data_IF_504963640650
#
_entry.id   IF_504963640650
#
_cell.length_a   1.000
_cell.length_b   1.000
_cell.length_c   1.000
_cell.angle_alpha   90.00
_cell.angle_beta   90.00
_cell.angle_gamma   90.00
#
_symmetry.space_group_name_H-M   'P 1'
#
loop_
_entity.id
_entity.type
_entity.pdbx_description
1 polymer ?
#
# COMPACT_ATOMS: atom_id res chain seq x y z
N UNK A 1 -1.60 2.89 11.20
CA UNK A 1 -1.74 3.48 12.66
C UNK A 1 -3.13 3.37 12.65
N UNK A 2 -4.44 3.42 12.50
CA UNK A 2 -5.77 3.72 12.29
C UNK A 2 -6.36 2.39 13.11
N UNK A 3 -6.10 1.40 12.18
CA UNK A 3 -6.23 -0.08 12.00
C UNK A 3 -5.61 -0.40 13.38
N UNK A 4 -4.50 -0.35 13.52
CA UNK A 4 -3.59 -1.19 14.86
C UNK A 4 -4.37 -0.67 16.00
N UNK A 5 -4.76 0.83 16.06
CA UNK A 5 -4.85 1.74 17.36
C UNK A 5 -6.32 0.78 17.98
N UNK A 6 -7.10 0.71 17.34
CA UNK A 6 -8.31 0.45 17.30
C UNK A 6 -8.49 -0.84 17.60
N UNK A 7 -7.81 -1.65 17.00
CA UNK A 7 -8.13 -3.08 16.26
C UNK A 7 -6.81 -4.11 16.55
N UNK A 8 -6.06 -3.53 16.83
CA UNK A 8 -5.03 -4.61 16.43
C UNK A 8 -4.58 -4.77 15.52
N UNK A 9 -2.91 -5.21 14.94
CA UNK A 9 -2.58 -5.80 13.72
C UNK A 9 -1.92 -7.13 14.11
N UNK A 10 -2.29 -8.34 13.94
CA UNK A 10 -1.33 -9.36 14.20
C UNK A 10 -0.43 -9.66 13.29
N UNK A 11 -0.90 -9.32 11.77
CA UNK A 11 -0.06 -9.90 10.25
C UNK A 11 -1.05 -9.25 9.21
N UNK A 12 0.10 -8.82 8.30
CA UNK A 12 -0.77 -8.01 6.85
C UNK A 12 0.25 -8.11 6.17
N UNK A 13 -0.26 -8.46 4.87
CA UNK A 13 0.46 -7.77 3.21
C UNK A 13 -0.37 -7.20 2.80
N UNK A 14 0.42 -5.88 2.05
CA UNK A 14 0.19 -5.36 1.24
C UNK A 14 0.77 -5.53 -0.23
N UNK A 15 -0.17 -4.95 -1.05
CA UNK A 15 0.07 -4.98 -2.84
C UNK A 15 -0.19 -3.38 -3.29
N UNK A 16 0.67 -2.27 -3.46
CA UNK A 16 0.20 -1.59 -4.08
C UNK A 16 0.12 -1.59 -5.95
N UNK A 17 -1.17 -1.62 -6.50
CA UNK A 17 -1.47 -1.40 -7.87
C UNK A 17 -0.67 0.09 -7.95
N UNK A 18 0.60 0.40 -8.60
CA UNK A 18 1.01 1.38 -9.06
C UNK A 18 1.27 2.40 -10.30
N UNK A 19 1.45 3.26 -10.59
CA UNK A 19 1.64 3.91 -12.13
C UNK A 19 3.01 3.50 -12.31
N UNK A 20 3.04 2.89 -13.65
CA UNK A 20 4.64 3.40 -14.04
C UNK A 20 5.23 5.05 -13.36
N UNK A 21 6.65 4.85 -13.48
CA UNK A 21 7.39 6.14 -13.18
C UNK A 21 8.48 6.07 -14.32
N UNK A 22 9.00 7.22 -14.15
CA UNK A 22 10.20 7.46 -15.15
C UNK A 22 11.63 7.08 -14.92
N UNK A 23 11.55 5.70 -14.19
CA UNK A 23 12.31 4.37 -13.71
C UNK A 23 12.45 3.45 -15.29
N UNK A 24 10.56 4.07 -15.44
CA UNK A 24 10.44 2.07 -16.23
C UNK A 24 10.60 2.77 -17.84
N UNK A 25 10.54 1.07 -18.46
CA UNK A 25 10.69 2.16 -20.32
C UNK A 25 9.55 2.15 -20.74
N UNK A 26 9.61 2.62 -22.04
CA UNK A 26 8.43 2.79 -22.90
C UNK A 26 8.47 1.38 -24.16
N UNK A 27 8.90 1.01 -24.58
CA UNK A 27 9.39 -0.39 -24.76
C UNK A 27 10.98 -0.90 -23.83
N UNK A 28 9.93 -2.83 -24.29
CA UNK A 28 11.64 -3.27 -23.85
C UNK A 28 12.84 -3.19 -24.08
N UNK A 29 13.51 -2.99 -22.80
CA UNK A 29 15.14 -2.43 -22.51
C UNK A 29 15.96 -2.67 -21.43
N UNK A 30 16.83 -2.49 -21.49
CA UNK A 30 18.07 -3.17 -20.23
C UNK A 30 17.41 -2.53 -18.97
N UNK A 31 17.64 -3.53 -18.06
CA UNK A 31 17.42 -3.07 -16.39
C UNK A 31 17.80 -3.98 -15.48
N UNK A 32 19.22 -3.32 -15.17
CA UNK A 32 20.38 -4.10 -14.45
C UNK A 32 19.89 -4.89 -12.82
N UNK A 33 18.95 -4.30 -12.20
CA UNK A 33 18.95 -4.27 -10.61
C UNK A 33 17.34 -4.97 -10.58
N UNK A 34 16.46 -4.75 -11.92
CA UNK A 34 14.87 -4.92 -12.05
C UNK A 34 14.52 -5.53 -12.93
N UNK A 35 15.06 -6.72 -13.95
CA UNK A 35 14.49 -7.29 -14.95
C UNK A 35 13.13 -7.30 -15.31
N UNK A 36 12.45 -7.35 -14.77
CA UNK A 36 10.78 -6.69 -14.99
C UNK A 36 10.13 -5.44 -15.23
N UNK A 37 10.86 -4.61 -14.41
CA UNK A 37 11.48 -2.89 -14.83
C UNK A 37 11.50 -2.52 -15.95
N UNK A 38 12.46 -3.50 -16.95
CA UNK A 38 12.95 -3.20 -17.87
C UNK A 38 11.65 -2.85 -19.42
N UNK A 39 10.59 -3.87 -19.28
CA UNK A 39 9.47 -4.46 -19.96
C UNK A 39 8.96 -3.06 -20.36
N UNK A 40 8.00 -2.87 -21.78
CA UNK A 40 7.88 -1.87 -21.58
C UNK A 40 6.30 -1.21 -20.60
N UNK A 41 6.31 -0.21 -20.17
CA UNK A 41 5.45 0.06 -19.13
C UNK A 41 3.81 0.11 -19.23
N UNK A 42 3.72 0.93 -20.48
CA UNK A 42 2.36 1.18 -20.89
C UNK A 42 1.35 -0.23 -21.69
N UNK A 43 2.44 -1.48 -21.73
CA UNK A 43 1.82 -2.70 -22.16
C UNK A 43 1.53 -3.89 -21.55
N UNK A 44 2.51 -3.54 -20.03
CA UNK A 44 2.52 -4.70 -19.08
C UNK A 44 1.83 -4.10 -17.64
N UNK A 45 1.34 -5.02 -17.18
CA UNK A 45 1.26 -5.55 -15.56
C UNK A 45 3.13 -6.12 -14.83
N UNK A 46 3.42 -4.89 -14.01
CA UNK A 46 4.98 -5.65 -14.05
C UNK A 46 5.35 -5.68 -12.37
N UNK A 47 5.36 -6.87 -11.54
CA UNK A 47 5.67 -7.62 -10.69
C UNK A 47 6.66 -6.44 -10.03
N UNK A 48 6.64 -6.00 -8.77
CA UNK A 48 8.42 -5.50 -8.44
C UNK A 48 8.26 -5.43 -7.23
N UNK A 49 9.47 -5.80 -6.17
CA UNK A 49 9.28 -6.19 -4.51
C UNK A 49 9.01 -4.52 -4.09
N UNK A 50 8.77 -4.44 -3.09
CA UNK A 50 9.03 -3.13 -2.36
C UNK A 50 8.95 -2.91 -1.19
N UNK A 51 9.99 -2.15 -0.29
CA UNK A 51 10.14 -1.93 0.93
C UNK A 51 9.38 -0.98 1.67
N UNK A 52 8.61 -0.40 1.27
CA UNK A 52 7.56 0.25 2.09
C UNK A 52 6.67 -0.40 2.82
N UNK A 53 6.09 -1.49 2.56
CA UNK A 53 5.30 -1.85 4.29
C UNK A 53 6.41 -2.12 4.87
N UNK A 54 7.20 -2.98 4.72
CA UNK A 54 8.47 -3.29 5.90
C UNK A 54 8.75 -1.73 6.38
N UNK A 55 9.20 -0.80 5.68
CA UNK A 55 9.17 1.01 6.36
C UNK A 55 7.95 1.20 7.13
N UNK A 56 7.03 0.54 7.04
CA UNK A 56 5.63 1.15 8.30
C UNK A 56 6.08 0.62 10.09
N UNK A 57 6.80 -0.49 9.67
CA UNK A 57 7.19 -0.64 10.80
C UNK A 57 8.42 -0.15 11.71
N UNK A 58 9.01 0.68 10.98
CA UNK A 58 10.08 1.32 11.56
C UNK A 58 9.74 3.04 11.95
N UNK A 59 8.64 3.25 11.23
CA UNK A 59 7.44 4.58 11.92
C UNK A 59 6.77 3.96 12.74
N UNK A 60 6.11 3.19 12.86
CA UNK A 60 5.06 2.53 13.82
C UNK A 60 5.50 1.17 14.18
N UNK A 61 6.62 1.51 15.53
CA UNK A 61 7.61 0.15 16.24
C UNK A 61 6.51 -1.17 16.63
N UNK A 62 5.12 -0.78 17.06
CA UNK A 62 4.68 -2.24 16.98
C UNK A 62 3.89 -2.77 16.09
N UNK A 63 4.55 -2.48 15.07
CA UNK A 63 4.36 -2.58 13.33
C UNK A 63 5.43 -3.51 12.49
N UNK A 64 6.58 -3.99 13.91
CA UNK A 64 7.62 -4.01 12.57
C UNK A 64 7.71 -5.81 13.32
N UNK A 65 8.18 -5.84 11.63
CA UNK A 65 7.88 -7.74 11.12
C UNK A 65 6.87 -7.93 11.16
N UNK A 66 5.58 -7.13 11.20
CA UNK A 66 3.95 -7.88 10.87
C UNK A 66 3.74 -7.21 9.63
N UNK A 67 4.29 -6.14 8.76
CA UNK A 67 3.93 -6.11 7.67
C UNK A 67 5.08 -6.52 6.77
N UNK A 68 4.60 -6.94 5.66
CA UNK A 68 5.47 -6.75 4.08
C UNK A 68 4.85 -6.66 2.84
N UNK A 69 5.23 -6.64 1.67
CA UNK A 69 4.31 -6.27 0.63
C UNK A 69 5.46 -6.68 -0.59
N UNK A 70 4.51 -6.34 -2.08
CA UNK A 70 4.81 -6.20 -2.83
C UNK A 70 4.31 -5.08 -3.86
N UNK A 71 4.67 -4.28 -4.96
CA UNK A 71 3.68 -3.92 -6.22
C UNK A 71 3.62 -4.11 -7.38
N UNK A 72 2.99 -4.10 -7.68
CA UNK A 72 1.86 -4.06 -9.66
C UNK A 72 2.30 -2.95 -10.20
N UNK A 73 3.19 -2.99 -11.31
CA UNK A 73 3.16 -1.06 -11.80
C UNK A 73 2.11 -1.74 -13.50
N UNK A 74 1.15 -0.73 -13.30
CA UNK A 74 -0.03 -0.89 -14.42
C UNK A 74 0.48 0.29 -15.30
N UNK A 75 -0.27 0.20 -16.62
CA UNK A 75 -0.45 1.40 -17.60
C UNK A 75 -1.13 2.48 -17.10
N UNK A 76 -0.63 3.26 -16.04
CA UNK A 76 -1.32 4.21 -16.03
C UNK A 76 -0.24 5.58 -15.80
N UNK A 77 -0.71 6.41 -16.13
CA UNK A 77 0.66 7.68 -15.78
C UNK A 77 0.95 8.13 -14.88
N UNK A 78 -0.20 8.19 -13.50
CA UNK A 78 -0.07 9.02 -12.39
C UNK A 78 -1.53 8.23 -11.45
N UNK A 79 -1.56 8.70 -9.99
CA UNK A 79 -2.25 8.15 -9.02
C UNK A 79 -1.44 6.59 -8.93
N UNK A 80 -2.28 5.85 -7.25
CA UNK A 80 -1.89 4.42 -7.37
C UNK A 80 -2.78 4.15 -5.96
N UNK A 81 -3.26 3.04 -5.74
CA UNK A 81 -3.63 2.80 -4.36
C UNK A 81 -3.19 1.41 -4.28
N UNK A 82 -3.20 1.61 -3.10
CA UNK A 82 -2.85 0.52 -1.14
C UNK A 82 -3.54 -0.20 -1.22
N UNK A 83 -3.95 -1.61 -1.50
CA UNK A 83 -4.38 -3.29 -1.06
C UNK A 83 -3.77 -3.06 0.22
N UNK A 84 -4.59 -3.56 1.16
CA UNK A 84 -3.82 -3.82 2.57
C UNK A 84 -4.77 -5.14 3.15
N UNK A 85 -4.47 -6.34 3.37
CA UNK A 85 -4.96 -7.31 3.89
C UNK A 85 -4.12 -7.31 5.05
N UNK A 86 -4.98 -7.26 6.28
CA UNK A 86 -4.40 -7.65 7.38
C UNK A 86 -5.61 -8.65 8.48
N UNK A 87 -4.68 -9.62 9.40
CA UNK A 87 -5.65 -10.02 10.25
C UNK A 87 -5.72 -9.25 11.71
N UNK A 88 -6.50 -9.01 11.84
CA UNK A 88 -6.91 -8.06 12.93
C UNK A 88 -7.14 -9.17 14.54
N UNK A 89 -6.38 -8.13 15.62
CA UNK A 89 -6.71 -8.75 16.61
C UNK A 89 -7.97 -9.12 17.64
N UNK A 90 -8.45 -7.79 17.58
CA UNK A 90 -9.86 -7.58 18.04
C UNK A 90 -10.70 -7.33 16.50
N UNK A 91 -11.39 -8.83 16.37
CA UNK A 91 -12.20 -8.88 15.35
C UNK A 91 -13.28 -7.33 15.09
N UNK A 92 -13.51 -7.07 13.91
CA UNK A 92 -14.33 -5.91 13.74
C UNK A 92 -15.09 -6.09 12.63
N UNK A 93 -16.25 -5.35 12.40
CA UNK A 93 -17.26 -4.89 11.36
C UNK A 93 -16.81 -4.91 10.36
N UNK A 94 -17.21 -4.41 9.22
CA UNK A 94 -16.55 -3.67 8.24
C UNK A 94 -17.57 -1.93 8.62
N UNK A 95 -18.49 -1.71 8.99
CA UNK A 95 -18.95 -0.71 9.65
C UNK A 95 -18.28 -0.44 10.45
N UNK A 96 -17.81 -0.86 11.83
CA UNK A 96 -16.61 -0.50 12.76
C UNK A 96 -15.39 0.12 12.27
N UNK A 97 -15.06 -0.51 11.13
CA UNK A 97 -13.83 0.11 10.76
C UNK A 97 -13.90 1.30 9.88
N UNK A 98 -15.02 1.35 9.64
CA UNK A 98 -15.63 2.19 8.50
C UNK A 98 -15.58 3.98 9.35
N UNK A 99 -16.02 3.30 10.50
CA UNK A 99 -16.38 4.34 11.33
C UNK A 99 -15.26 4.66 12.09
N UNK A 100 -13.97 3.73 12.54
CA UNK A 100 -12.76 4.25 13.03
C UNK A 100 -11.88 5.41 11.59
N UNK A 101 -12.13 4.59 10.65
CA UNK A 101 -11.80 5.44 9.59
C UNK A 101 -12.16 6.97 9.86
N UNK A 102 -13.35 7.02 9.06
CA UNK A 102 -13.73 7.91 8.83
C UNK A 102 -13.79 9.62 10.57
N UNK A 103 -14.06 8.76 11.46
CA UNK A 103 -13.51 9.76 12.93
C UNK A 103 -12.24 10.15 12.89
N UNK A 104 -11.14 9.04 12.69
CA UNK A 104 -9.60 9.52 12.07
C UNK A 104 -9.11 10.49 11.09
N UNK A 105 -9.90 10.54 10.52
CA UNK A 105 -9.78 11.55 8.88
C UNK A 105 -10.58 13.06 9.36
N UNK A 106 -11.83 12.90 10.06
CA UNK A 106 -11.96 14.25 10.69
C UNK A 106 -11.37 14.97 11.35
N UNK A 107 -10.63 14.58 12.25
CA UNK A 107 -10.14 15.01 13.79
C UNK A 107 -8.93 14.36 13.56
N UNK A 108 -7.90 13.92 14.13
CA UNK A 108 -6.63 13.61 14.03
C UNK A 108 -5.56 13.46 13.28
N UNK A 109 -6.19 12.92 12.03
CA UNK A 109 -5.37 12.67 10.75
C UNK A 109 -5.96 13.64 9.62
N UNK A 110 -6.91 14.64 9.90
CA UNK A 110 -7.36 16.00 9.24
C UNK A 110 -6.51 16.45 7.99
N UNK A 111 -6.38 16.62 6.77
CA UNK A 111 -5.49 17.36 5.98
C UNK A 111 -4.62 16.31 5.41
N UNK A 112 -4.51 15.10 6.28
CA UNK A 112 -2.99 14.04 5.75
C UNK A 112 -4.08 12.88 5.42
N UNK A 113 -4.99 12.59 5.70
CA UNK A 113 -5.93 11.32 5.47
C UNK A 113 -7.39 11.88 5.25
N UNK A 114 -7.80 11.51 4.34
CA UNK A 114 -9.27 11.56 3.92
C UNK A 114 -10.21 10.29 3.66
N UNK A 115 -11.29 9.80 3.78
CA UNK A 115 -11.67 9.21 3.14
C UNK A 115 -13.65 9.72 2.48
N UNK A 116 -13.66 8.83 1.40
CA UNK A 116 -14.58 8.68 0.62
C UNK A 116 -15.94 7.92 0.99
N UNK A 117 -15.61 6.79 1.81
CA UNK A 117 -16.56 6.14 2.09
C UNK A 117 -17.94 6.86 2.95
N UNK A 118 -18.98 6.29 2.15
CA UNK A 118 -20.06 6.53 2.92
C UNK A 118 -20.86 5.79 3.53
#
# INVERSE_FOLDING_TARGET
KVINDKFGIVEGLMTTVHSYTATQKTVDGPSAKDWRGGRGAAQNIIPSSTGAAKAVGKVIPELNGKLTGMSMRVPTANVSVVDLTVRLEKGASYDEIKKAIKESSENELKGMFSTDVT
#
